data_IF_853035214920
#
_entry.id   IF_853035214920
#
_cell.length_a   1.000
_cell.length_b   1.000
_cell.length_c   1.000
_cell.angle_alpha   90.00
_cell.angle_beta   90.00
_cell.angle_gamma   90.00
#
_symmetry.space_group_name_H-M   'P 1'
#
loop_
_entity.id
_entity.type
_entity.pdbx_description
1 polymer ?
#
# COMPACT_ATOMS: atom_id res chain seq x y z
N UNK A 1 11.12 -7.09 -20.78
CA UNK A 1 11.13 -7.44 -19.68
C UNK A 1 12.18 -8.42 -19.74
N UNK A 2 13.39 -8.83 -19.15
CA UNK A 2 14.57 -9.41 -19.63
C UNK A 2 14.38 -11.04 -18.63
N UNK A 3 13.71 -10.64 -17.11
CA UNK A 3 13.06 -11.73 -16.27
C UNK A 3 11.90 -11.68 -15.95
N UNK A 4 10.66 -12.73 -16.53
CA UNK A 4 9.55 -12.62 -16.73
C UNK A 4 9.11 -13.54 -15.86
N UNK A 5 9.75 -14.57 -15.46
CA UNK A 5 9.45 -15.30 -14.45
C UNK A 5 9.74 -15.33 -13.23
N UNK A 6 10.70 -13.91 -12.95
CA UNK A 6 10.59 -13.86 -11.23
C UNK A 6 9.46 -12.81 -10.63
N UNK A 7 9.13 -12.78 -9.65
CA UNK A 7 8.48 -11.67 -8.95
C UNK A 7 9.23 -10.37 -8.23
N UNK A 8 8.94 -9.54 -8.91
CA UNK A 8 9.46 -8.20 -8.38
C UNK A 8 8.79 -7.43 -7.42
N UNK A 9 8.88 -7.59 -5.66
CA UNK A 9 8.02 -6.60 -5.06
C UNK A 9 9.20 -5.12 -4.71
N UNK A 10 8.97 -3.88 -5.06
CA UNK A 10 9.61 -2.88 -5.06
C UNK A 10 9.20 -2.61 -3.07
N UNK A 11 9.56 -2.08 -2.60
CA UNK A 11 9.87 -1.33 -1.87
C UNK A 11 9.60 -0.18 -1.44
N UNK A 12 8.72 0.78 -0.62
CA UNK A 12 8.08 1.83 -0.77
C UNK A 12 7.47 2.26 -2.09
N UNK A 13 6.75 1.76 -2.66
CA UNK A 13 6.08 1.76 -4.08
C UNK A 13 6.93 1.98 -4.96
N UNK A 14 8.22 1.62 -4.80
CA UNK A 14 9.63 2.35 -5.99
C UNK A 14 10.21 3.52 -5.36
N UNK A 15 9.38 4.67 -4.84
CA UNK A 15 9.72 5.93 -4.26
C UNK A 15 8.54 6.69 -5.83
N UNK A 16 7.48 6.08 -6.29
CA UNK A 16 6.60 6.50 -7.10
C UNK A 16 5.24 6.79 -6.16
N UNK A 17 5.39 6.98 -4.81
CA UNK A 17 3.85 7.33 -4.28
C UNK A 17 3.68 8.96 -4.64
N UNK A 18 4.76 9.45 -4.89
CA UNK A 18 4.33 10.74 -5.87
C UNK A 18 4.18 10.96 -7.05
N UNK A 19 4.32 10.25 -7.53
CA UNK A 19 3.91 10.02 -8.97
C UNK A 19 3.32 8.75 -9.68
N UNK A 20 2.06 8.34 -8.37
CA UNK A 20 1.26 7.12 -8.55
C UNK A 20 1.35 6.16 -10.64
N UNK A 21 1.07 7.74 -11.30
CA UNK A 21 0.34 7.32 -12.98
C UNK A 21 1.83 6.62 -13.18
N UNK A 22 2.98 6.90 -12.80
CA UNK A 22 4.08 6.62 -12.97
C UNK A 22 4.20 4.54 -13.17
N UNK A 23 3.87 4.91 -11.91
CA UNK A 23 3.84 2.97 -10.70
C UNK A 23 2.74 2.61 -11.78
N UNK A 24 1.66 3.18 -12.13
CA UNK A 24 0.53 2.62 -12.74
C UNK A 24 1.11 1.97 -14.05
N UNK A 25 1.69 2.83 -15.12
CA UNK A 25 2.44 2.34 -16.07
C UNK A 25 3.47 1.49 -16.14
N UNK A 26 4.13 1.18 -14.75
CA UNK A 26 4.99 0.00 -15.34
C UNK A 26 4.29 -0.81 -14.63
N UNK A 27 2.83 -1.13 -13.38
CA UNK A 27 2.32 -2.52 -13.24
C UNK A 27 1.78 -2.97 -14.47
N UNK A 28 1.72 -1.37 -15.41
CA UNK A 28 0.29 -2.27 -16.72
C UNK A 28 1.76 -3.12 -17.56
N UNK A 29 3.07 -2.66 -17.98
CA UNK A 29 3.68 -3.02 -18.54
C UNK A 29 4.78 -4.53 -17.97
N UNK A 30 4.66 -4.61 -16.64
CA UNK A 30 5.13 -5.78 -15.95
C UNK A 30 4.46 -6.12 -15.02
N UNK A 31 3.79 -7.46 -15.70
CA UNK A 31 2.53 -8.09 -14.97
C UNK A 31 2.98 -8.77 -13.73
N UNK A 32 4.51 -9.11 -13.53
CA UNK A 32 5.02 -9.99 -12.32
C UNK A 32 5.59 -9.03 -11.31
N UNK A 33 5.53 -7.71 -11.38
CA UNK A 33 5.94 -6.74 -10.83
C UNK A 33 4.41 -6.29 -9.54
N UNK A 34 5.12 -6.32 -8.32
CA UNK A 34 4.04 -5.91 -6.93
C UNK A 34 5.10 -4.66 -6.49
N UNK A 35 4.26 -4.12 -5.60
CA UNK A 35 4.74 -3.15 -4.61
C UNK A 35 4.44 -2.98 -3.02
N UNK A 36 5.07 -2.98 -2.07
CA UNK A 36 4.38 -2.73 -0.70
C UNK A 36 4.69 -0.80 -0.22
N UNK A 37 3.63 -0.53 1.04
CA UNK A 37 3.75 0.58 1.24
C UNK A 37 4.17 1.56 2.16
N UNK A 38 5.22 0.28 2.77
CA UNK A 38 5.88 0.86 4.07
C UNK A 38 6.85 2.02 4.22
N UNK A 39 6.92 2.68 4.75
CA UNK A 39 7.61 4.49 4.81
C UNK A 39 7.46 5.42 4.21
N UNK A 40 5.87 5.56 3.51
CA UNK A 40 5.07 5.99 2.21
C UNK A 40 4.07 6.33 2.77
N UNK A 41 3.46 6.07 3.95
CA UNK A 41 1.96 6.79 4.39
C UNK A 41 1.81 8.07 3.89
N UNK A 42 2.36 8.75 4.40
CA UNK A 42 2.11 10.40 4.03
C UNK A 42 2.35 10.99 2.49
N UNK A 43 2.67 10.43 1.58
CA UNK A 43 2.80 10.41 0.25
C UNK A 43 1.13 9.87 -0.14
N UNK A 44 0.74 8.96 0.16
CA UNK A 44 -0.63 8.42 0.19
C UNK A 44 -1.65 9.10 0.43
N UNK A 45 -1.40 10.05 1.84
CA UNK A 45 -2.79 10.52 2.83
C UNK A 45 -2.54 11.95 2.18
N UNK A 46 -1.62 12.44 1.94
CA UNK A 46 -1.92 13.57 1.03
C UNK A 46 -2.93 13.42 -0.43
N UNK A 47 -3.36 12.37 -0.83
CA UNK A 47 -3.57 12.16 -2.11
C UNK A 47 -4.66 11.25 -2.14
N UNK A 48 -5.55 11.52 -1.32
CA UNK A 48 -6.70 10.45 -0.98
C UNK A 48 -7.55 9.92 -2.13
N UNK A 49 -7.96 10.60 -3.03
CA UNK A 49 -8.92 10.20 -4.47
C UNK A 49 -7.86 9.61 -5.17
N UNK A 50 -6.85 10.17 -5.60
CA UNK A 50 -5.76 9.68 -6.52
C UNK A 50 -5.07 8.11 -5.84
N UNK A 51 -4.78 8.18 -4.72
CA UNK A 51 -4.24 6.79 -4.22
C UNK A 51 -5.46 5.84 -4.06
N UNK A 52 -6.67 6.20 -3.54
CA UNK A 52 -7.82 5.22 -3.87
C UNK A 52 -8.08 4.50 -5.09
N UNK A 53 -8.32 5.44 -6.07
CA UNK A 53 -8.23 4.66 -7.50
C UNK A 53 -7.27 4.06 -7.77
N UNK A 54 -6.09 4.18 -7.69
CA UNK A 54 -5.23 3.32 -7.53
C UNK A 54 -4.29 2.41 -7.42
N UNK A 55 -5.19 2.37 -5.93
CA UNK A 55 -5.42 1.20 -4.84
C UNK A 55 -6.45 0.53 -5.66
N UNK A 56 -7.98 1.10 -5.76
CA UNK A 56 -8.47 0.01 -6.62
C UNK A 56 -8.48 -0.71 -7.67
N UNK A 57 -7.56 -0.20 -8.56
CA UNK A 57 -7.07 -0.52 -9.91
C UNK A 57 -6.19 -1.44 -9.78
N UNK A 58 -5.01 -1.42 -8.79
CA UNK A 58 -4.05 -2.35 -9.24
C UNK A 58 -3.70 -3.15 -7.78
N UNK A 59 -5.52 -3.30 -6.75
CA UNK A 59 -5.69 -4.38 -6.35
C UNK A 59 -5.04 -5.68 -5.65
N UNK A 60 -4.58 -6.24 -6.87
CA UNK A 60 -3.90 -7.81 -6.73
C UNK A 60 -2.32 -7.23 -6.76
N UNK A 61 -1.72 -6.09 -6.80
CA UNK A 61 -0.09 -6.07 -7.43
C UNK A 61 0.12 -4.93 -5.78
N UNK A 62 -0.21 -4.92 -4.51
CA UNK A 62 -0.15 -3.82 -3.81
C UNK A 62 0.00 -4.92 -2.45
N UNK A 63 0.54 -4.60 -1.63
CA UNK A 63 1.13 -5.30 -0.50
C UNK A 63 0.99 -4.33 0.99
N UNK A 64 0.45 -5.09 1.56
CA UNK A 64 0.93 -4.07 3.12
C UNK A 64 2.02 -4.03 3.66
N UNK A 65 2.87 -3.08 4.00
CA UNK A 65 4.13 -2.65 4.80
C UNK A 65 4.14 -1.84 5.42
N UNK A 66 4.98 -2.01 6.67
CA UNK A 66 5.42 -0.78 7.41
C UNK A 66 6.96 -0.20 7.73
N UNK A 67 8.20 -0.97 6.94
CA UNK A 67 9.52 -1.00 7.30
C UNK A 67 9.69 -0.87 8.40
N UNK A 68 8.95 -1.46 9.85
CA UNK A 68 9.11 -1.76 11.29
C UNK A 68 8.30 -1.83 11.89
N UNK A 69 8.84 -2.75 12.86
CA UNK A 69 7.57 -3.05 14.22
C UNK A 69 7.28 -2.14 14.96
N UNK A 70 6.39 -1.20 14.78
CA UNK A 70 5.94 -0.63 15.97
C UNK A 70 4.41 -0.42 16.33
N UNK A 71 3.73 -0.97 16.99
CA UNK A 71 2.45 -1.20 16.83
C UNK A 71 1.85 -0.23 16.94
N UNK A 72 2.02 0.71 17.41
CA UNK A 72 1.55 2.04 18.23
C UNK A 72 1.14 2.99 16.78
N UNK A 73 2.09 2.82 16.19
CA UNK A 73 1.87 3.24 14.72
C UNK A 73 0.87 2.69 13.60
N UNK A 74 0.45 1.66 13.57
CA UNK A 74 -0.52 1.21 12.55
C UNK A 74 -1.76 1.56 12.56
N UNK A 75 -2.09 2.60 13.53
CA UNK A 75 -3.75 2.71 13.88
C UNK A 75 -3.77 4.32 12.67
N UNK A 76 -2.39 4.62 12.44
CA UNK A 76 -2.11 5.54 11.26
C UNK A 76 -2.71 4.97 9.96
N UNK A 77 -1.96 4.25 9.87
CA UNK A 77 -2.10 3.11 8.59
C UNK A 77 -3.84 2.87 8.26
N UNK A 78 -4.38 2.51 9.48
CA UNK A 78 -5.40 1.95 9.25
C UNK A 78 -6.62 3.10 8.88
N UNK A 79 -6.29 4.33 9.45
CA UNK A 79 -7.26 5.21 9.38
C UNK A 79 -7.26 5.95 8.05
N UNK A 80 -5.95 6.24 7.83
CA UNK A 80 -5.26 7.03 5.90
C UNK A 80 -6.17 5.31 4.94
N UNK A 81 -6.21 4.11 5.58
CA UNK A 81 -6.89 3.20 4.67
C UNK A 81 -8.21 3.01 4.50
N UNK A 82 -8.49 2.88 5.59
CA UNK A 82 -9.68 2.42 5.82
C UNK A 82 -11.21 3.51 5.98
N UNK A 83 -10.61 4.84 6.46
CA UNK A 83 -12.02 5.83 6.55
C UNK A 83 -11.90 6.99 5.61
N UNK A 84 -13.15 7.50 5.84
CA UNK A 84 -12.91 8.57 5.34
C UNK A 84 -12.38 9.85 5.56
N UNK A 85 -12.03 10.02 6.88
CA UNK A 85 -11.00 11.17 7.49
C UNK A 85 -10.78 12.21 6.96
N UNK A 86 -10.80 13.40 7.19
CA UNK A 86 -10.24 14.70 6.57
C UNK A 86 -9.45 15.17 7.33
N UNK A 87 -7.91 15.27 6.82
CA UNK A 87 -7.47 16.40 7.90
C UNK A 87 -6.74 16.18 9.21
N UNK A 88 -6.58 15.52 9.47
CA UNK A 88 -5.59 14.63 10.76
C UNK A 88 -3.68 14.84 10.63
N UNK A 89 -3.08 15.01 11.73
CA UNK A 89 -1.69 14.89 11.97
C UNK A 89 -1.04 13.44 11.39
N UNK A 90 -0.37 13.07 10.66
CA UNK A 90 1.04 12.69 10.79
C UNK A 90 1.46 11.55 12.02
N UNK A 91 2.28 10.66 12.34
CA UNK A 91 2.77 10.27 13.71
C UNK A 91 4.53 10.57 13.69
N UNK A 92 4.85 11.53 12.96
CA UNK A 92 6.19 11.31 12.06
C UNK A 92 6.21 12.86 11.68
N UNK A 93 6.89 13.70 12.50
CA UNK A 93 7.00 15.45 11.97
C UNK A 93 8.26 15.37 11.34
N UNK A 94 8.91 14.57 11.22
CA UNK A 94 10.06 14.90 10.13
C UNK A 94 10.00 14.21 8.59
N UNK A 95 8.62 13.11 8.57
CA UNK A 95 8.60 12.60 7.44
C UNK A 95 7.35 13.45 6.30
N UNK A 96 6.74 14.26 6.79
CA UNK A 96 6.14 15.31 5.87
C UNK A 96 5.50 16.42 7.21
N UNK A 97 4.92 17.45 6.69
CA UNK A 97 4.81 18.73 7.39
C UNK A 97 3.12 19.10 7.17
N UNK A 98 2.36 17.97 6.32
CA UNK A 98 1.14 18.12 5.89
C UNK A 98 0.27 17.20 6.21
N UNK A 99 -0.98 17.38 6.27
CA UNK A 99 -2.10 16.61 6.71
C UNK A 99 -2.68 15.15 5.70
N UNK A 100 -3.04 14.32 6.61
CA UNK A 100 -3.31 13.24 6.13
C UNK A 100 -4.32 12.71 5.92
N UNK A 101 -5.77 11.81 4.70
CA UNK A 101 -6.79 12.13 4.90
C UNK A 101 -7.06 10.60 4.56
N UNK A 102 -8.11 10.40 4.88
CA UNK A 102 -8.27 8.77 4.69
C UNK A 102 -8.96 8.64 3.43
N UNK A 103 -8.61 7.60 2.63
CA UNK A 103 -8.47 6.76 1.72
C UNK A 103 -10.21 6.33 0.92
N UNK A 104 -10.89 5.71 2.48
CA UNK A 104 -12.18 5.04 2.23
C UNK A 104 -12.23 4.12 1.44
N UNK A 105 -10.87 2.76 1.32
CA UNK A 105 -10.64 1.62 0.45
C UNK A 105 -11.73 0.63 0.78
N UNK A 106 -12.12 0.12 -0.14
CA UNK A 106 -13.54 -1.08 0.34
C UNK A 106 -12.86 -2.29 0.95
N UNK A 107 -13.46 -2.92 1.45
CA UNK A 107 -13.04 -4.28 2.31
C UNK A 107 -12.50 -5.24 1.54
N UNK A 108 -12.82 -5.19 0.45
CA UNK A 108 -12.48 -5.87 -1.01
C UNK A 108 -11.10 -5.94 -1.41
N UNK A 109 -10.62 -4.63 -1.25
CA UNK A 109 -9.17 -3.96 -1.53
C UNK A 109 -8.30 -4.16 -0.27
N UNK A 110 -8.90 -3.66 0.96
CA UNK A 110 -8.40 -3.73 2.20
C UNK A 110 -7.75 -5.44 2.54
N UNK A 111 -8.16 -6.43 2.12
CA UNK A 111 -8.19 -7.69 2.39
C UNK A 111 -6.86 -8.10 1.44
N UNK A 112 -6.97 -7.86 0.47
CA UNK A 112 -5.78 -8.07 -0.56
C UNK A 112 -4.32 -7.37 0.00
N UNK A 113 -4.72 -5.89 0.06
CA UNK A 113 -3.46 -5.22 0.38
C UNK A 113 -2.89 -6.08 1.63
N UNK A 114 -3.85 -6.19 2.80
CA UNK A 114 -3.45 -6.57 4.11
C UNK A 114 -2.82 -7.97 4.17
N UNK A 115 -3.09 -8.76 3.54
CA UNK A 115 -2.89 -10.38 3.93
C UNK A 115 -2.99 -11.37 2.48
N UNK A 116 -4.21 -11.07 1.27
CA UNK A 116 -4.07 -11.76 -0.03
C UNK A 116 -3.43 -12.11 -0.64
N UNK A 117 -2.84 -11.13 -0.66
CA UNK A 117 -1.23 -10.61 -1.82
C UNK A 117 -0.42 -11.53 -1.23
N UNK A 118 -0.11 -11.03 0.07
CA UNK A 118 1.25 -11.67 0.74
C UNK A 118 0.92 -13.29 0.75
N UNK A 119 -0.20 -14.04 1.41
CA UNK A 119 -0.24 -15.49 1.28
C UNK A 119 -0.46 -15.79 0.11
N UNK A 120 -0.21 -15.00 -1.35
CA UNK A 120 -0.36 -15.26 -2.52
C UNK A 120 1.21 -15.25 -2.86
N UNK A 121 1.88 -14.82 -2.88
CA UNK A 121 3.54 -14.19 -3.07
C UNK A 121 4.30 -15.30 -2.50
N UNK A 122 3.92 -14.84 -0.88
CA UNK A 122 5.64 -15.15 0.11
C UNK A 122 4.88 -16.95 0.46
N UNK A 123 5.97 -18.10 -0.15
CA UNK A 123 5.78 -19.48 0.22
C UNK A 123 6.15 -19.27 1.82
N UNK A 124 5.17 -19.98 2.75
CA UNK A 124 5.32 -20.87 3.70
C UNK A 124 5.00 -19.82 4.74
N UNK A 125 3.77 -18.87 4.38
CA UNK A 125 3.22 -17.94 5.74
C UNK A 125 1.80 -18.76 5.88
N UNK A 126 2.02 -19.01 7.54
CA UNK A 126 0.64 -20.04 8.00
C UNK A 126 -0.92 -19.22 7.47
N UNK A 127 -1.40 -20.07 6.88
CA UNK A 127 -2.93 -19.38 6.37
C UNK A 127 -4.04 -19.76 7.83
N UNK A 128 -3.45 -20.01 8.85
CA UNK A 128 -4.55 -20.29 9.54
C UNK A 128 -4.54 -19.13 10.84
N UNK A 129 -5.62 -18.51 10.93
CA UNK A 129 -5.97 -17.04 11.79
C UNK A 129 -6.41 -15.83 10.50
N UNK A 130 -6.60 -15.80 9.48
CA UNK A 130 -7.16 -14.92 8.06
C UNK A 130 -8.33 -15.73 8.08
N UNK A 131 -9.29 -14.10 8.54
CA UNK A 131 -10.62 -14.66 7.70
C UNK A 131 -11.06 -15.00 6.48
N UNK A 132 -12.01 -15.92 6.05
CA UNK A 132 -12.18 -16.91 4.70
C UNK A 132 -13.16 -16.14 4.39
#
# INVERSE_FOLDING_TARGET
ARHPRTIWVLAHLGWHANDLARLGRMFDSLPNLYAEVGAILYDLGRQPRTAREFFIKYQDRLLFGKDSFQPDEYPYYWRVFETNDEYFDYYRDYHAFWKLYGMGLPDSVLKKVYYENALKLIPGIPRDGFPK
#
